data_IF_538763541605
#
_entry.id   IF_538763541605
#
_cell.length_a   1.000
_cell.length_b   1.000
_cell.length_c   1.000
_cell.angle_alpha   90.00
_cell.angle_beta   90.00
_cell.angle_gamma   90.00
#
_symmetry.space_group_name_H-M   'P 1'
#
loop_
_entity.id
_entity.type
_entity.pdbx_description
1 polymer ?
#
# COMPACT_ATOMS: atom_id res chain seq x y z
N UNK A 1 0.26 -11.58 -55.44
CA UNK A 1 -1.27 -12.07 -55.26
C UNK A 1 -0.96 -13.48 -55.07
N UNK A 2 -0.89 -13.95 -53.71
CA UNK A 2 -0.35 -15.30 -53.25
C UNK A 2 -1.17 -16.04 -52.44
N UNK A 3 -2.12 -17.13 -52.99
CA UNK A 3 -2.95 -17.75 -52.10
C UNK A 3 -2.32 -18.95 -51.62
N UNK A 4 -2.66 -18.54 -49.77
CA UNK A 4 -1.80 -19.57 -49.04
C UNK A 4 -2.76 -20.88 -48.92
N UNK A 5 -2.48 -21.78 -48.92
CA UNK A 5 -3.49 -23.55 -48.84
C UNK A 5 -2.92 -24.04 -47.10
N UNK A 6 -4.14 -23.51 -46.16
CA UNK A 6 -3.63 -24.36 -44.98
C UNK A 6 -4.08 -25.90 -44.80
N UNK A 7 -3.00 -26.40 -44.61
CA UNK A 7 -3.24 -28.08 -44.30
C UNK A 7 -3.72 -28.52 -42.80
N UNK A 8 -4.61 -29.02 -42.36
CA UNK A 8 -4.71 -29.40 -41.11
C UNK A 8 -3.63 -30.42 -40.89
N UNK A 9 -2.76 -30.14 -40.06
CA UNK A 9 -2.33 -31.38 -38.84
C UNK A 9 -1.96 -30.89 -37.80
N UNK A 10 -2.25 -31.22 -36.35
CA UNK A 10 -2.32 -30.97 -35.41
C UNK A 10 -1.23 -30.16 -34.68
N UNK A 11 -0.73 -29.04 -34.53
CA UNK A 11 0.12 -28.93 -33.72
C UNK A 11 0.40 -27.17 -33.70
N UNK A 12 0.80 -26.32 -32.78
CA UNK A 12 1.48 -24.44 -33.08
C UNK A 12 0.18 -24.04 -32.68
N UNK A 13 -0.92 -24.54 -31.79
CA UNK A 13 -1.50 -23.11 -31.08
C UNK A 13 -0.73 -22.92 -29.96
N UNK A 14 -0.63 -21.61 -29.17
CA UNK A 14 0.47 -21.24 -28.41
C UNK A 14 1.84 -20.42 -29.38
N UNK A 15 1.63 -19.20 -29.68
CA UNK A 15 2.68 -18.10 -29.55
C UNK A 15 1.93 -16.67 -29.76
N UNK A 16 1.40 -16.28 -29.47
CA UNK A 16 0.74 -14.83 -29.11
C UNK A 16 -0.19 -14.17 -27.83
N UNK A 17 0.54 -15.09 -26.75
CA UNK A 17 0.07 -14.53 -25.12
C UNK A 17 1.63 -13.85 -24.28
N UNK A 18 2.18 -13.23 -24.84
CA UNK A 18 3.31 -13.07 -24.24
C UNK A 18 4.12 -11.77 -23.73
N UNK A 19 3.15 -10.82 -23.98
CA UNK A 19 3.71 -9.33 -24.41
C UNK A 19 2.81 -8.60 -23.36
N UNK A 20 2.49 -8.65 -22.41
CA UNK A 20 1.62 -7.93 -20.69
C UNK A 20 2.01 -8.43 -19.67
N UNK A 21 2.95 -8.70 -19.46
CA UNK A 21 3.28 -9.23 -18.12
C UNK A 21 4.73 -8.51 -18.02
N UNK A 22 4.24 -6.52 -18.03
CA UNK A 22 5.36 -5.33 -17.23
C UNK A 22 5.12 -6.12 -16.14
N UNK A 23 6.21 -6.12 -15.07
CA UNK A 23 5.87 -6.04 -13.65
C UNK A 23 5.45 -4.40 -13.12
N UNK A 24 4.18 -4.21 -13.02
CA UNK A 24 3.91 -2.64 -12.39
C UNK A 24 4.55 -2.81 -11.27
N UNK A 25 5.54 -2.32 -11.00
CA UNK A 25 6.88 -1.84 -10.15
C UNK A 25 5.99 -1.88 -8.91
N UNK A 26 6.08 -2.63 -8.20
CA UNK A 26 5.75 -2.92 -6.68
C UNK A 26 5.56 -1.36 -5.75
N UNK A 27 4.80 -0.99 -5.84
CA UNK A 27 5.09 0.47 -5.05
C UNK A 27 5.87 0.06 -3.81
N UNK A 28 6.55 0.69 -3.09
CA UNK A 28 6.95 0.50 -1.96
C UNK A 28 5.80 0.59 -1.05
N UNK A 29 4.81 -0.48 -0.42
CA UNK A 29 3.70 0.38 0.57
C UNK A 29 3.85 0.44 2.16
N UNK A 30 4.08 2.14 1.59
CA UNK A 30 4.17 3.04 3.01
C UNK A 30 2.50 2.99 3.67
N UNK A 31 2.83 1.68 4.48
CA UNK A 31 1.45 2.10 5.46
C UNK A 31 1.67 3.01 6.64
N UNK A 32 0.69 3.67 6.90
CA UNK A 32 0.25 4.88 7.29
C UNK A 32 -0.25 4.69 8.58
N UNK A 33 -0.29 4.51 10.03
CA UNK A 33 -2.02 4.63 10.73
C UNK A 33 -1.19 5.95 12.42
N UNK A 34 -2.08 5.49 12.96
CA UNK A 34 -2.48 6.81 13.81
C UNK A 34 -2.07 5.30 14.96
N UNK A 35 -1.50 5.89 16.22
CA UNK A 35 -1.70 5.54 17.67
C UNK A 35 -2.06 6.74 18.86
N UNK A 36 -1.86 6.11 19.49
CA UNK A 36 -1.86 7.13 20.77
C UNK A 36 -1.12 7.28 21.26
N UNK A 37 -0.47 8.85 21.92
CA UNK A 37 0.41 9.12 22.01
C UNK A 37 1.41 8.26 23.62
N UNK A 38 0.41 7.95 24.04
CA UNK A 38 1.16 6.87 25.46
C UNK A 38 1.53 5.53 24.84
N UNK A 39 1.54 5.51 23.70
CA UNK A 39 1.96 3.59 23.05
C UNK A 39 3.54 4.07 22.25
N UNK A 40 4.27 2.63 22.55
CA UNK A 40 5.42 2.31 22.44
C UNK A 40 5.42 1.55 21.58
N UNK A 41 5.85 1.77 20.01
CA UNK A 41 5.44 0.97 18.94
C UNK A 41 7.25 0.57 18.43
N UNK A 42 7.67 -0.79 18.65
CA UNK A 42 8.94 -1.47 18.35
C UNK A 42 8.59 -1.33 16.91
N UNK A 43 9.88 -1.25 16.09
CA UNK A 43 10.38 -1.46 14.67
C UNK A 43 9.73 -1.96 13.86
N UNK A 44 9.60 -3.24 14.51
CA UNK A 44 8.86 -4.79 13.83
C UNK A 44 7.27 -4.53 14.39
N UNK A 45 6.56 -3.64 14.88
CA UNK A 45 4.98 -4.04 15.21
C UNK A 45 4.58 -3.78 14.29
N UNK A 46 3.33 -4.88 13.83
CA UNK A 46 2.51 -4.87 12.44
C UNK A 46 1.43 -3.86 12.50
N UNK A 47 1.36 -3.28 10.99
CA UNK A 47 0.80 -2.19 10.87
C UNK A 47 -0.91 -2.57 11.22
N UNK A 48 -1.48 -1.37 12.33
CA UNK A 48 -3.04 -1.70 12.49
C UNK A 48 -3.79 -1.02 11.49
N UNK A 49 -4.77 -1.66 10.85
CA UNK A 49 -5.75 -1.06 9.37
C UNK A 49 -6.87 -0.51 10.49
N UNK A 50 -7.12 -0.22 12.18
CA UNK A 50 -8.23 0.16 12.98
C UNK A 50 -7.36 -0.20 14.24
N UNK A 51 -7.60 1.19 15.44
CA UNK A 51 -7.81 0.74 16.61
C UNK A 51 -8.79 1.98 17.58
N UNK A 52 -8.75 2.38 18.33
CA UNK A 52 -9.25 3.42 18.97
C UNK A 52 -9.40 4.79 18.13
N UNK A 53 -8.31 5.01 17.97
CA UNK A 53 -7.81 6.05 17.57
C UNK A 53 -7.97 6.88 15.77
N UNK A 54 -7.59 5.26 15.13
CA UNK A 54 -7.48 5.31 14.13
C UNK A 54 -8.65 4.69 12.61
N UNK A 55 -8.89 4.72 12.16
CA UNK A 55 -9.61 4.72 10.87
C UNK A 55 -8.84 4.26 9.61
N UNK A 56 -8.13 3.20 9.42
CA UNK A 56 -7.37 3.13 8.23
C UNK A 56 -8.70 2.98 6.44
N UNK A 57 -9.62 2.70 6.62
CA UNK A 57 -10.53 2.50 5.98
C UNK A 57 -10.38 4.33 5.23
N UNK A 58 -11.19 5.52 6.08
CA UNK A 58 -11.00 6.47 5.72
C UNK A 58 -9.85 7.12 5.92
N UNK A 59 -8.87 6.79 6.34
CA UNK A 59 -7.64 7.79 7.30
C UNK A 59 -7.82 8.58 8.03
N UNK A 60 -8.68 8.50 9.53
CA UNK A 60 -9.82 9.78 9.94
C UNK A 60 -8.95 9.05 11.16
N UNK A 61 -8.28 10.00 11.76
CA UNK A 61 -8.05 10.13 13.55
C UNK A 61 -8.98 10.73 14.24
N UNK A 62 -10.04 9.76 14.90
CA UNK A 62 -10.53 10.26 16.17
C UNK A 62 -9.92 10.32 17.60
N UNK A 63 -10.11 11.76 17.83
CA UNK A 63 -9.56 12.17 19.16
C UNK A 63 -11.06 12.61 20.02
N UNK A 64 -10.49 12.55 21.55
CA UNK A 64 -11.84 12.83 22.56
C UNK A 64 -11.01 13.52 23.32
N UNK A 65 -11.43 15.03 23.76
CA UNK A 65 -10.86 15.89 24.74
C UNK A 65 -12.35 16.76 25.48
N UNK A 66 -11.89 17.07 26.25
CA UNK A 66 -12.42 18.22 27.13
C UNK A 66 -11.75 19.74 26.63
N UNK A 67 -12.88 20.28 26.87
CA UNK A 67 -13.15 21.74 26.67
C UNK A 67 -11.41 22.16 27.25
N UNK A 68 -10.60 23.01 26.01
CA UNK A 68 -9.16 23.38 26.47
C UNK A 68 -8.21 22.38 26.93
N UNK A 69 -8.39 21.43 26.76
CA UNK A 69 -7.49 19.97 26.82
C UNK A 69 -6.52 20.03 25.49
N UNK A 70 -5.08 19.74 25.57
CA UNK A 70 -3.99 19.58 24.97
C UNK A 70 -4.17 18.37 24.57
N UNK A 71 -4.27 17.47 23.83
CA UNK A 71 -4.29 16.50 23.01
C UNK A 71 -3.19 15.98 22.05
N UNK A 72 -2.37 14.94 22.64
CA UNK A 72 -1.13 14.11 21.27
C UNK A 72 -1.67 13.19 20.95
N UNK A 73 -0.85 12.92 19.71
CA UNK A 73 -1.51 11.42 18.95
C UNK A 73 0.27 11.40 18.20
N UNK A 74 0.37 10.08 17.95
CA UNK A 74 1.30 9.75 16.99
C UNK A 74 0.68 8.91 15.68
N UNK A 75 1.37 9.62 14.62
CA UNK A 75 1.87 9.41 13.26
C UNK A 75 2.97 8.15 13.07
N UNK A 76 2.59 6.98 12.91
CA UNK A 76 3.59 5.61 12.49
C UNK A 76 3.70 5.33 10.61
N UNK A 77 4.66 5.23 10.48
CA UNK A 77 4.60 5.13 8.91
C UNK A 77 5.70 3.85 9.14
N UNK A 78 5.59 2.28 8.17
CA UNK A 78 5.66 1.39 8.04
C UNK A 78 6.64 1.57 6.14
N UNK A 79 7.82 0.72 5.56
CA UNK A 79 7.97 0.77 4.54
C UNK A 79 8.77 -0.35 4.43
N UNK A 80 8.44 -1.43 3.58
CA UNK A 80 9.29 -2.24 3.20
C UNK A 80 10.42 -2.17 2.54
N UNK A 81 10.84 -0.81 2.62
CA UNK A 81 11.84 -0.59 1.33
C UNK A 81 12.26 1.26 2.36
N UNK A 82 13.66 1.43 2.58
CA UNK A 82 14.08 3.00 2.85
C UNK A 82 13.31 3.76 2.63
N UNK A 83 12.72 5.02 3.00
CA UNK A 83 12.00 6.09 2.70
C UNK A 83 13.03 7.34 3.26
N UNK A 84 13.39 8.25 1.95
CA UNK A 84 14.00 9.23 2.66
C UNK A 84 13.25 10.56 2.46
N UNK A 85 13.53 11.47 2.73
CA UNK A 85 12.80 13.37 2.69
C UNK A 85 11.53 13.23 3.04
N UNK A 86 11.07 12.48 4.21
CA UNK A 86 10.24 11.89 5.13
C UNK A 86 9.53 13.53 5.40
N UNK A 87 8.49 14.56 4.83
CA UNK A 87 8.15 15.76 5.36
C UNK A 87 6.60 15.82 5.72
N UNK A 88 6.57 16.28 6.78
CA UNK A 88 5.57 16.58 7.24
C UNK A 88 4.52 18.42 6.80
N UNK A 89 3.48 18.18 5.68
CA UNK A 89 3.38 19.60 4.95
C UNK A 89 2.19 19.47 5.53
N UNK A 90 1.97 21.16 5.88
CA UNK A 90 0.70 21.79 7.05
C UNK A 90 -0.88 21.64 5.82
#
# INVERSE_FOLDING_TARGET
MLRLRISNSRSCLILALAAAIFPVGARAELAVWAVGDSEKLHPTAAYEASNFFWDGATRTLRLHSARNEVIAFQIALRSDTPLAGVDLLP
#
